data_IF_294585677923
#
_entry.id   IF_294585677923
#
_cell.length_a   1.000
_cell.length_b   1.000
_cell.length_c   1.000
_cell.angle_alpha   90.00
_cell.angle_beta   90.00
_cell.angle_gamma   90.00
#
_symmetry.space_group_name_H-M   'P 1'
#
loop_
_entity.id
_entity.type
_entity.pdbx_description
1 polymer ?
#
# COMPACT_ATOMS: atom_id res chain seq x y z
N UNK A 1 -6.71 -12.96 13.93
CA UNK A 1 -5.98 -11.32 13.71
C UNK A 1 -5.29 -11.47 12.51
N UNK A 2 -5.30 -10.07 11.56
CA UNK A 2 -4.20 -10.02 10.60
C UNK A 2 -3.07 -9.74 11.25
N UNK A 3 -2.05 -10.17 11.26
CA UNK A 3 -0.43 -10.20 11.66
C UNK A 3 0.19 -9.09 11.49
N UNK A 4 -0.21 -8.00 10.81
CA UNK A 4 -0.48 -6.69 10.36
C UNK A 4 -0.96 -5.25 11.14
N UNK A 5 -0.17 -4.79 11.93
CA UNK A 5 -0.51 -3.50 12.62
C UNK A 5 -1.64 -2.52 11.33
N UNK A 6 -2.58 -1.80 11.52
CA UNK A 6 -2.77 -1.05 10.55
C UNK A 6 -2.11 0.21 10.92
N UNK A 7 -2.08 1.67 9.95
CA UNK A 7 -1.54 2.56 9.91
C UNK A 7 -2.10 3.34 10.88
N UNK A 8 -1.43 4.21 11.79
CA UNK A 8 -1.88 5.15 12.72
C UNK A 8 -2.16 6.40 12.49
N UNK A 9 -3.72 6.57 12.89
CA UNK A 9 -4.37 8.19 11.98
C UNK A 9 -4.62 8.39 11.10
N UNK A 10 -4.70 6.93 10.41
CA UNK A 10 -5.38 6.94 9.26
C UNK A 10 -6.69 5.80 9.27
N UNK A 11 -7.58 6.12 8.52
CA UNK A 11 -8.95 5.71 8.18
C UNK A 11 -8.16 4.34 7.15
N UNK A 12 -8.35 2.78 7.46
CA UNK A 12 -8.51 1.80 6.51
C UNK A 12 -8.86 1.01 7.11
N UNK A 13 -9.01 -0.36 5.91
CA UNK A 13 -9.59 -1.47 6.21
C UNK A 13 -8.65 -2.44 5.69
N UNK A 14 -8.51 -3.61 6.04
CA UNK A 14 -7.45 -4.58 6.00
C UNK A 14 -8.14 -5.34 4.39
N UNK A 15 -7.15 -5.40 3.31
CA UNK A 15 -7.87 -6.23 1.99
C UNK A 15 -6.83 -7.77 2.08
N UNK A 16 -7.11 -8.77 2.53
CA UNK A 16 -7.37 -10.00 2.56
C UNK A 16 -6.34 -10.72 0.95
N UNK A 17 -7.45 -10.32 0.33
CA UNK A 17 -6.78 -10.18 -0.95
C UNK A 17 -5.26 -9.97 -1.69
N UNK A 18 -4.89 -8.47 -1.28
CA UNK A 18 -4.54 -7.74 -1.41
C UNK A 18 -2.93 -7.70 -0.39
N UNK A 19 -3.06 -8.24 0.61
CA UNK A 19 -2.12 -8.68 1.94
C UNK A 19 -2.03 -7.20 2.77
N UNK A 20 -2.98 -6.21 2.39
CA UNK A 20 -2.59 -4.73 2.82
C UNK A 20 -3.62 -3.98 3.21
N UNK A 21 -2.84 -3.04 4.24
CA UNK A 21 -4.34 -1.98 4.45
C UNK A 21 -4.36 -1.17 3.13
N UNK A 22 -5.89 -0.62 2.93
CA UNK A 22 -6.10 -0.23 1.74
C UNK A 22 -6.70 1.26 2.60
N UNK A 23 -6.30 2.02 2.32
CA UNK A 23 -6.22 3.82 3.26
C UNK A 23 -7.71 4.22 2.74
N UNK A 24 -8.36 4.77 3.40
CA UNK A 24 -9.67 5.32 2.93
C UNK A 24 -9.41 6.90 2.48
N UNK A 25 -10.09 7.38 1.70
CA UNK A 25 -10.42 8.67 0.74
C UNK A 25 -8.93 8.77 -0.26
N UNK A 26 -8.14 7.87 -0.12
CA UNK A 26 -6.80 7.77 -0.79
C UNK A 26 -6.97 6.92 -1.72
N UNK A 27 -6.96 7.66 -3.22
CA UNK A 27 -6.70 6.81 -4.41
C UNK A 27 -5.25 5.88 -4.30
N UNK A 28 -5.50 4.55 -4.43
CA UNK A 28 -4.58 3.46 -4.95
C UNK A 28 -3.46 4.27 -3.98
N UNK A 29 -3.55 3.84 -2.68
CA UNK A 29 -2.61 4.06 -1.57
C UNK A 29 -3.42 2.96 -0.35
N UNK A 30 -1.84 2.23 0.00
CA UNK A 30 -1.89 0.83 0.34
C UNK A 30 -0.84 1.23 1.84
N UNK A 31 -1.25 0.11 2.55
CA UNK A 31 -0.28 0.43 4.03
C UNK A 31 -0.05 -1.52 4.53
N UNK A 32 1.33 -1.39 4.80
CA UNK A 32 1.72 -2.90 5.44
C UNK A 32 3.38 -2.56 5.63
N UNK A 33 3.01 -3.19 6.62
CA UNK A 33 4.56 -3.48 8.27
C UNK A 33 5.46 -1.46 8.16
N UNK A 34 4.52 -1.16 8.49
CA UNK A 34 4.86 0.50 8.33
C UNK A 34 5.33 1.09 7.17
N UNK A 35 5.03 0.45 6.08
CA UNK A 35 5.28 1.16 4.81
C UNK A 35 4.16 1.48 4.23
N UNK A 36 3.54 2.58 3.45
CA UNK A 36 2.96 2.82 2.39
C UNK A 36 3.21 2.70 0.76
N UNK A 37 2.71 2.55 0.38
CA UNK A 37 2.68 2.07 -1.26
C UNK A 37 1.56 2.78 -1.76
N UNK A 38 2.12 3.54 -2.65
CA UNK A 38 1.36 4.15 -3.91
C UNK A 38 1.45 4.17 -5.30
N UNK A 39 0.06 3.83 -5.89
CA UNK A 39 0.28 3.93 -6.97
C UNK A 39 0.16 5.44 -7.89
N UNK A 40 0.91 5.90 -8.51
CA UNK A 40 0.68 7.49 -9.08
C UNK A 40 1.57 7.02 -10.28
N UNK A 41 1.09 6.34 -12.23
CA UNK A 41 2.17 6.54 -12.80
C UNK A 41 3.10 5.91 -12.87
N UNK A 42 3.03 4.70 -11.69
CA UNK A 42 4.39 4.11 -11.37
C UNK A 42 4.45 3.91 -9.47
N UNK A 43 5.32 2.55 -9.38
CA UNK A 43 5.11 2.50 -8.10
C UNK A 43 5.79 3.49 -6.92
N UNK A 44 5.54 3.37 -6.06
CA UNK A 44 6.47 4.43 -5.24
C UNK A 44 6.11 3.62 -3.48
N UNK A 45 7.18 4.01 -2.81
CA UNK A 45 6.77 3.99 -1.15
C UNK A 45 7.49 4.95 -0.45
N UNK A 46 6.46 4.95 1.02
CA UNK A 46 7.19 6.21 1.83
C UNK A 46 6.61 5.31 3.47
N UNK A 47 7.11 5.76 4.47
CA UNK A 47 7.31 5.24 5.82
C UNK A 47 6.39 6.34 6.38
N UNK A 48 5.68 7.54 5.59
CA UNK A 48 4.78 8.54 5.99
C UNK A 48 3.44 8.86 4.89
N UNK A 49 2.07 8.67 5.22
CA UNK A 49 1.22 8.52 4.10
C UNK A 49 1.18 10.09 3.34
N UNK A 50 2.12 10.82 3.23
CA UNK A 50 2.35 12.10 2.97
C UNK A 50 3.80 12.11 1.76
N UNK A 51 4.43 11.06 2.06
CA UNK A 51 5.73 11.46 1.55
C UNK A 51 6.87 11.50 2.28
N UNK A 52 7.79 11.48 1.86
CA UNK A 52 8.42 11.61 0.83
C UNK A 52 8.49 10.22 0.02
N UNK A 53 8.15 10.24 -1.07
CA UNK A 53 7.97 9.56 -1.81
C UNK A 53 8.70 8.38 -2.52
N UNK A 54 9.38 7.67 -2.45
CA UNK A 54 10.65 6.57 -3.60
C UNK A 54 10.34 5.68 -4.33
N UNK A 55 10.32 5.87 -5.77
CA UNK A 55 10.22 5.23 -6.32
C UNK A 55 10.28 3.70 -6.68
N UNK A 56 9.85 2.23 -6.71
CA UNK A 56 10.19 1.08 -7.07
C UNK A 56 9.71 0.30 -7.76
N UNK A 57 9.75 -0.53 -8.24
CA UNK A 57 9.19 -1.05 -9.58
C UNK A 57 8.40 -2.60 -8.36
N UNK A 58 8.03 -3.72 -9.15
CA UNK A 58 6.87 -4.78 -8.39
C UNK A 58 7.55 -5.56 -7.75
N UNK A 59 8.57 -5.44 -7.82
CA UNK A 59 10.02 -6.26 -6.87
C UNK A 59 9.97 -5.68 -4.91
N UNK A 60 9.67 -4.47 -5.16
CA UNK A 60 9.34 -3.33 -3.88
C UNK A 60 8.11 -3.35 -3.00
N UNK A 61 7.16 -4.52 -3.69
CA UNK A 61 5.50 -3.99 -3.21
C UNK A 61 5.08 -4.98 -2.46
N UNK A 62 4.27 -5.09 -2.08
CA UNK A 62 3.21 -6.41 -2.05
C UNK A 62 2.70 -7.78 -2.90
N UNK A 63 3.09 -8.87 -2.90
CA UNK A 63 2.70 -9.14 -4.78
C UNK A 63 1.56 -9.48 -4.61
N UNK A 64 0.32 -9.19 -3.73
CA UNK A 64 -0.93 -8.96 -4.16
C UNK A 64 -1.13 -7.67 -4.26
N UNK A 65 -0.85 -6.80 -4.52
CA UNK A 65 -0.70 -5.25 -5.78
C UNK A 65 -0.34 -5.66 -6.61
N UNK A 66 1.23 -6.35 -6.87
CA UNK A 66 1.78 -6.35 -8.42
C UNK A 66 0.62 -7.14 -8.93
N UNK A 67 0.03 -8.36 -9.14
CA UNK A 67 -1.26 -9.10 -9.17
C UNK A 67 -2.14 -8.13 -9.55
N UNK A 68 -2.61 -7.60 -9.04
CA UNK A 68 -4.24 -6.73 -9.15
C UNK A 68 -3.38 -5.97 -10.19
N UNK A 69 -2.83 -5.28 -10.49
CA UNK A 69 -2.48 -4.24 -11.22
C UNK A 69 -1.78 -4.73 -12.58
N UNK A 70 -1.36 -5.79 -12.48
CA UNK A 70 -1.40 -6.28 -13.67
C UNK A 70 -2.17 -7.12 -14.71
N UNK A 71 -3.54 -7.49 -14.28
CA UNK A 71 -4.68 -7.34 -14.08
C UNK A 71 -5.79 -6.21 -14.33
N UNK A 72 -5.39 -5.45 -14.38
CA UNK A 72 -6.08 -4.05 -14.32
C UNK A 72 -5.93 -3.45 -15.71
#
# INVERSE_FOLDING_TARGET
HPRYAPPPGVASHWNPALGVYVVEGARDLYYRERIFYRWASGWSWSPQPGGPWRATDSSGIPPGLYRHYQSR
#
